data_IF_158768391193
#
_entry.id   IF_158768391193
#
_cell.length_a   1.000
_cell.length_b   1.000
_cell.length_c   1.000
_cell.angle_alpha   90.00
_cell.angle_beta   90.00
_cell.angle_gamma   90.00
#
_symmetry.space_group_name_H-M   'P 1'
#
loop_
_entity.id
_entity.type
_entity.pdbx_description
1 polymer ?
#
# COMPACT_ATOMS: atom_id res chain seq x y z
N UNK A 1 27.45 -10.16 -22.05
CA UNK A 1 26.13 -10.20 -21.29
C UNK A 1 25.07 -9.44 -21.70
N UNK A 2 24.16 -10.46 -22.05
CA UNK A 2 22.77 -10.05 -22.31
C UNK A 2 22.45 -9.20 -21.33
N UNK A 3 20.82 -8.08 -22.16
CA UNK A 3 20.55 -7.35 -21.06
C UNK A 3 19.56 -7.93 -19.82
N UNK A 4 18.81 -9.19 -20.46
CA UNK A 4 18.55 -10.36 -19.08
C UNK A 4 19.61 -10.95 -18.52
N UNK A 5 20.61 -10.88 -18.62
CA UNK A 5 21.11 -11.49 -17.47
C UNK A 5 21.91 -10.49 -16.65
N UNK A 6 22.07 -9.32 -17.05
CA UNK A 6 22.09 -8.17 -15.82
C UNK A 6 20.72 -7.96 -15.44
N UNK A 7 19.80 -7.73 -15.80
CA UNK A 7 18.39 -7.69 -14.79
C UNK A 7 18.32 -8.21 -13.98
N UNK A 8 18.54 -10.36 -13.90
CA UNK A 8 18.40 -10.94 -13.44
C UNK A 8 19.51 -10.68 -11.88
N UNK A 9 20.65 -10.47 -12.54
CA UNK A 9 21.35 -10.31 -11.61
C UNK A 9 21.33 -8.73 -10.57
N UNK A 10 20.65 -8.32 -11.32
CA UNK A 10 20.48 -6.64 -10.16
C UNK A 10 19.38 -7.09 -9.54
N UNK A 11 18.94 -7.77 -9.70
CA UNK A 11 17.40 -8.56 -9.05
C UNK A 11 17.75 -9.54 -7.88
N UNK A 12 18.68 -9.76 -8.09
CA UNK A 12 19.44 -11.12 -6.68
C UNK A 12 19.95 -9.68 -6.09
N UNK A 13 20.99 -9.07 -6.40
CA UNK A 13 21.31 -8.33 -5.22
C UNK A 13 20.68 -7.38 -4.78
N UNK A 14 19.50 -6.99 -5.40
CA UNK A 14 18.16 -6.22 -4.64
C UNK A 14 17.27 -7.25 -3.88
N UNK A 15 17.57 -8.35 -3.57
CA UNK A 15 16.89 -9.66 -2.75
C UNK A 15 17.62 -9.77 -1.44
N UNK A 16 19.06 -9.75 -2.26
CA UNK A 16 20.35 -9.51 -0.73
C UNK A 16 20.12 -8.54 -0.40
N UNK A 17 20.30 -7.10 -0.56
CA UNK A 17 20.39 -5.83 -0.25
C UNK A 17 19.03 -5.96 1.06
N UNK A 18 17.99 -5.84 0.48
CA UNK A 18 16.86 -6.39 1.60
C UNK A 18 16.41 -7.07 2.57
N UNK A 19 17.19 -8.59 2.40
CA UNK A 19 17.24 -9.28 3.20
C UNK A 19 18.04 -9.36 4.82
N UNK A 20 18.64 -8.25 4.46
CA UNK A 20 19.47 -7.20 5.85
C UNK A 20 18.65 -5.86 6.53
N UNK A 21 17.48 -5.90 6.29
CA UNK A 21 17.17 -4.83 6.17
C UNK A 21 15.49 -5.36 7.13
N UNK A 22 15.35 -5.11 8.59
CA UNK A 22 14.20 -6.31 8.95
C UNK A 22 13.22 -4.76 8.51
N UNK A 23 13.14 -3.38 8.61
CA UNK A 23 11.40 -2.98 8.75
C UNK A 23 11.54 -1.98 7.49
N UNK A 24 10.57 -1.96 6.40
CA UNK A 24 11.07 -0.98 5.49
C UNK A 24 9.52 0.06 5.20
N UNK A 25 9.49 1.05 5.50
CA UNK A 25 8.74 2.10 5.82
C UNK A 25 8.45 3.01 4.57
N UNK A 26 7.47 3.03 3.67
CA UNK A 26 7.13 3.87 3.06
C UNK A 26 6.06 4.99 3.07
N UNK A 27 6.68 6.41 3.54
CA UNK A 27 6.56 7.50 3.49
C UNK A 27 6.24 8.22 2.62
N UNK A 28 4.63 8.50 2.41
CA UNK A 28 4.07 9.09 1.60
C UNK A 28 2.64 10.04 1.68
N UNK A 29 2.72 10.59 0.75
CA UNK A 29 1.12 11.58 0.53
C UNK A 29 0.56 11.48 -0.62
N UNK A 30 -0.35 12.28 -0.11
CA UNK A 30 -2.03 12.34 -1.53
C UNK A 30 -1.24 13.85 -2.07
N UNK A 31 -0.70 14.71 -1.85
CA UNK A 31 -0.41 15.76 -1.96
C UNK A 31 0.77 16.40 -1.27
N UNK A 32 1.86 17.03 -2.40
CA UNK A 32 2.89 18.33 -2.38
C UNK A 32 2.56 19.28 -0.63
N UNK A 33 3.46 19.64 0.27
CA UNK A 33 3.44 20.64 1.40
C UNK A 33 2.99 19.95 2.25
N UNK A 34 2.64 18.66 2.87
CA UNK A 34 2.01 18.03 3.55
C UNK A 34 3.25 17.73 4.92
N UNK A 35 4.24 18.39 4.71
CA UNK A 35 5.55 17.62 5.61
C UNK A 35 5.82 15.86 5.16
N UNK A 36 5.38 15.11 4.33
CA UNK A 36 5.78 14.39 4.04
C UNK A 36 7.84 13.63 4.64
N UNK A 37 8.65 14.35 3.48
CA UNK A 37 9.73 14.78 4.15
C UNK A 37 10.24 14.70 5.45
N UNK A 38 9.50 16.07 5.74
CA UNK A 38 10.29 16.11 7.21
C UNK A 38 9.65 15.10 8.63
N UNK A 39 8.71 14.51 7.70
CA UNK A 39 7.84 13.30 9.22
C UNK A 39 9.31 12.02 8.70
N UNK A 40 9.71 11.71 7.12
CA UNK A 40 10.10 11.05 7.00
C UNK A 40 11.66 10.71 7.10
N UNK A 41 12.43 12.15 7.42
CA UNK A 41 13.69 12.78 8.01
C UNK A 41 13.65 12.39 9.57
N UNK A 42 12.66 13.22 10.48
CA UNK A 42 12.53 13.05 12.26
C UNK A 42 11.98 11.57 12.17
N UNK A 43 11.27 10.98 11.47
CA UNK A 43 11.60 9.36 12.28
C UNK A 43 12.39 8.77 11.67
N UNK A 44 13.34 9.06 11.02
CA UNK A 44 14.66 8.32 10.95
C UNK A 44 15.86 8.39 11.65
N UNK A 45 16.06 10.22 12.06
CA UNK A 45 16.52 10.82 13.36
C UNK A 45 16.03 10.29 14.74
N UNK A 46 15.07 10.40 14.94
CA UNK A 46 14.19 9.67 16.11
C UNK A 46 14.81 8.15 16.10
N UNK A 47 14.12 7.45 15.33
CA UNK A 47 14.77 5.73 15.59
C UNK A 47 16.49 5.87 15.78
N UNK A 48 17.49 6.58 14.55
CA UNK A 48 18.43 6.27 15.42
C UNK A 48 18.94 7.05 16.47
N UNK A 49 18.06 8.00 17.19
CA UNK A 49 18.75 8.16 18.41
C UNK A 49 18.05 6.87 19.80
N UNK A 50 17.25 6.51 19.21
CA UNK A 50 16.86 5.11 20.32
C UNK A 50 17.67 4.20 19.72
N UNK A 51 18.89 4.25 19.43
CA UNK A 51 19.68 3.28 18.65
C UNK A 51 19.24 1.94 17.67
N UNK A 52 18.36 2.18 17.03
CA UNK A 52 18.59 1.21 15.95
C UNK A 52 19.20 1.77 15.00
N UNK A 53 19.18 1.18 14.04
CA UNK A 53 19.99 1.25 12.32
C UNK A 53 19.42 1.92 11.55
N UNK A 54 19.66 2.71 11.21
CA UNK A 54 18.23 3.47 9.97
C UNK A 54 19.03 3.58 8.55
N UNK A 55 17.92 3.55 7.59
CA UNK A 55 18.16 3.99 6.32
C UNK A 55 17.36 4.83 5.97
N UNK A 56 17.65 5.96 5.44
CA UNK A 56 16.74 7.15 5.11
C UNK A 56 17.37 7.37 3.25
N UNK A 57 16.60 6.89 2.58
CA UNK A 57 15.83 7.07 1.08
C UNK A 57 15.59 7.43 0.39
N UNK A 58 16.01 8.70 0.52
CA UNK A 58 15.21 9.96 -0.59
C UNK A 58 14.66 9.51 -2.24
N UNK A 59 13.93 9.29 -2.72
CA UNK A 59 13.27 8.63 -3.92
C UNK A 59 12.13 9.82 -4.44
N UNK A 60 12.45 11.02 -4.18
CA UNK A 60 11.65 12.51 -4.22
C UNK A 60 12.68 12.96 -5.48
N UNK A 61 12.45 12.31 -6.71
CA UNK A 61 13.65 12.67 -7.47
C UNK A 61 13.14 14.33 -8.24
N UNK A 62 12.62 14.95 -8.27
CA UNK A 62 11.71 15.91 -8.91
C UNK A 62 12.21 17.48 -7.60
N UNK A 63 12.27 17.11 -5.77
CA UNK A 63 12.60 17.83 -5.27
C UNK A 63 12.66 17.44 -4.01
N UNK A 64 14.08 16.56 -4.02
CA UNK A 64 15.10 15.86 -2.99
C UNK A 64 15.13 17.50 -2.08
N UNK A 65 14.79 17.08 -0.79
CA UNK A 65 14.46 18.01 0.25
C UNK A 65 15.15 17.57 1.76
N UNK A 66 15.48 15.98 1.84
CA UNK A 66 16.22 15.39 2.58
C UNK A 66 18.01 15.70 3.28
N UNK A 67 18.37 15.87 1.78
CA UNK A 67 20.01 16.48 2.13
C UNK A 67 20.05 17.54 2.93
N UNK A 68 19.06 19.12 2.24
CA UNK A 68 19.44 20.06 2.87
C UNK A 68 18.19 20.19 4.22
N UNK A 69 17.09 19.72 4.42
CA UNK A 69 16.76 19.40 5.67
C UNK A 69 17.74 19.15 7.04
N UNK A 70 18.65 17.79 6.83
CA UNK A 70 19.81 17.17 7.45
C UNK A 70 20.80 18.13 7.69
N UNK A 71 21.38 18.87 7.00
CA UNK A 71 22.54 19.85 6.76
C UNK A 71 23.28 18.70 6.19
N UNK A 72 23.24 17.84 5.07
CA UNK A 72 23.60 16.11 5.14
C UNK A 72 25.41 17.09 4.15
N UNK A 73 26.18 16.48 5.27
CA UNK A 73 27.38 16.92 4.30
C UNK A 73 28.10 15.66 3.79
N UNK A 74 29.35 15.74 3.08
CA UNK A 74 30.28 14.73 2.70
C UNK A 74 29.48 14.11 0.99
N UNK A 75 30.10 13.34 0.29
CA UNK A 75 30.03 12.58 -1.15
C UNK A 75 29.49 11.52 -1.05
N UNK A 76 28.91 10.57 -1.76
CA UNK A 76 28.68 9.12 -1.66
C UNK A 76 30.73 8.67 -2.53
N UNK A 77 30.79 7.91 -1.33
CA UNK A 77 32.17 6.88 -1.31
C UNK A 77 32.53 5.91 -2.30
N UNK A 78 33.14 5.45 -2.76
CA UNK A 78 33.31 3.84 -3.46
C UNK A 78 32.69 2.91 -2.08
N UNK A 79 32.01 2.05 -2.54
CA UNK A 79 32.07 0.53 -1.89
C UNK A 79 33.38 -0.64 -2.04
N UNK A 80 32.96 -1.60 -1.04
CA UNK A 80 34.25 -2.56 -1.38
C UNK A 80 33.94 -3.60 -2.45
N UNK A 81 33.06 -3.75 -3.52
CA UNK A 81 32.30 -4.16 -4.21
C UNK A 81 32.34 -2.95 -5.37
N UNK A 82 32.74 -4.40 -6.11
CA UNK A 82 32.79 -3.67 -7.92
C UNK A 82 31.48 -2.89 -8.02
N UNK A 83 31.51 -1.57 -8.33
CA UNK A 83 30.40 -0.91 -8.57
C UNK A 83 29.41 -0.28 -7.40
N UNK A 84 29.88 -0.86 -6.34
CA UNK A 84 29.07 -0.45 -5.45
C UNK A 84 29.85 0.78 -4.63
N UNK A 85 28.60 1.25 -3.69
CA UNK A 85 28.37 2.77 -3.08
C UNK A 85 28.38 2.95 -1.78
N UNK A 86 29.17 3.33 -0.90
CA UNK A 86 28.38 3.61 0.51
C UNK A 86 27.41 4.66 0.49
N UNK A 87 26.43 4.71 0.88
CA UNK A 87 25.66 6.03 1.62
C UNK A 87 26.53 6.81 2.75
N UNK A 88 25.72 8.02 2.59
CA UNK A 88 26.40 9.47 3.53
C UNK A 88 25.59 8.82 5.06
N UNK A 89 27.12 8.99 5.50
CA UNK A 89 26.28 8.54 7.11
C UNK A 89 26.23 10.05 7.63
N UNK A 90 25.20 10.06 8.59
CA UNK A 90 25.16 10.91 9.19
C UNK A 90 24.49 11.17 10.57
N UNK A 91 24.56 10.09 11.04
CA UNK A 91 24.46 9.59 12.69
C UNK A 91 25.69 7.99 12.68
N UNK A 92 26.04 7.91 14.03
CA UNK A 92 26.75 6.47 13.84
C UNK A 92 25.90 5.33 13.76
N UNK A 93 24.32 5.19 13.52
CA UNK A 93 23.45 4.37 13.43
C UNK A 93 22.85 5.01 12.52
N UNK A 94 22.41 5.70 11.46
CA UNK A 94 22.39 6.35 10.23
C UNK A 94 22.77 6.80 8.83
N UNK A 95 22.36 6.08 8.16
CA UNK A 95 22.80 6.47 6.81
C UNK A 95 21.73 7.00 5.64
N UNK A 96 22.26 7.40 4.99
CA UNK A 96 21.32 8.55 4.00
C UNK A 96 22.17 8.30 2.95
N UNK A 97 20.70 8.18 1.42
CA UNK A 97 21.32 8.23 0.28
C UNK A 97 20.13 9.41 -0.60
N UNK A 98 19.97 10.17 -1.16
CA UNK A 98 19.35 10.81 -2.32
C UNK A 98 20.28 11.14 -3.44
N UNK A 99 19.44 11.72 -4.58
CA UNK A 99 19.74 11.63 -6.06
C UNK A 99 20.63 12.78 -5.55
N UNK A 100 20.16 14.10 -4.90
CA UNK A 100 21.11 15.39 -4.77
C UNK A 100 22.21 15.22 -4.24
N UNK A 101 22.56 13.85 -3.93
CA UNK A 101 24.07 13.07 -3.16
C UNK A 101 24.76 13.22 -3.94
N UNK A 102 24.45 12.62 -5.64
CA UNK A 102 25.53 12.32 -6.44
C UNK A 102 25.21 13.10 -7.75
N UNK A 103 24.58 14.42 -7.37
CA UNK A 103 25.11 15.25 -8.36
C UNK A 103 26.27 16.19 -8.22
N UNK A 104 26.53 16.41 -6.98
CA UNK A 104 27.96 17.06 -6.58
C UNK A 104 27.78 18.58 -6.12
N UNK A 105 28.32 19.10 -6.62
CA UNK A 105 28.62 20.77 -6.91
C UNK A 105 27.12 21.44 -7.55
N UNK A 106 27.00 20.56 -8.67
CA UNK A 106 25.41 20.95 -9.55
C UNK A 106 24.32 20.78 -9.17
N UNK A 107 23.91 20.78 -7.24
CA UNK A 107 22.77 20.75 -6.77
C UNK A 107 21.63 21.52 -7.24
N UNK A 108 21.64 22.49 -8.01
CA UNK A 108 20.50 23.11 -8.70
C UNK A 108 20.35 23.06 -9.90
N UNK A 109 20.96 22.19 -10.76
CA UNK A 109 20.71 21.71 -11.86
C UNK A 109 19.38 20.83 -11.88
N UNK A 110 18.65 21.50 -13.17
CA UNK A 110 17.24 20.80 -13.28
C UNK A 110 17.26 19.75 -14.20
N UNK A 111 17.45 18.63 -13.63
CA UNK A 111 17.44 17.31 -14.29
C UNK A 111 15.86 16.51 -14.61
N UNK A 112 15.76 16.30 -15.75
CA UNK A 112 14.63 15.93 -16.61
C UNK A 112 14.54 14.24 -16.41
N UNK A 113 14.50 13.60 -15.69
CA UNK A 113 14.05 12.20 -15.16
C UNK A 113 13.09 11.67 -15.75
N UNK A 114 12.90 10.97 -16.90
CA UNK A 114 11.96 10.00 -17.33
C UNK A 114 11.87 8.88 -16.76
N UNK A 115 10.55 7.92 -16.56
CA UNK A 115 9.69 6.99 -15.78
C UNK A 115 11.16 6.18 -15.88
N UNK A 116 11.74 5.40 -17.16
CA UNK A 116 12.61 4.43 -17.23
C UNK A 116 13.71 4.92 -16.15
N UNK A 117 13.89 6.33 -16.33
CA UNK A 117 15.09 6.82 -15.48
C UNK A 117 15.18 6.22 -14.00
N UNK A 118 14.05 6.75 -13.20
CA UNK A 118 13.43 6.73 -12.36
C UNK A 118 13.50 5.59 -11.44
N UNK A 119 12.81 4.52 -12.31
CA UNK A 119 12.81 3.63 -11.62
C UNK A 119 14.51 2.38 -11.61
N UNK A 120 15.45 2.99 -12.76
CA UNK A 120 16.39 2.67 -12.28
C UNK A 120 17.56 2.90 -11.32
N UNK A 121 16.93 4.24 -11.16
CA UNK A 121 17.58 5.00 -9.51
C UNK A 121 17.17 4.35 -8.59
N UNK A 122 16.28 4.09 -8.30
CA UNK A 122 15.63 3.54 -7.39
C UNK A 122 16.31 2.45 -6.92
N UNK A 123 15.87 0.93 -8.19
CA UNK A 123 16.56 0.02 -8.18
C UNK A 123 18.09 0.18 -7.80
N UNK A 124 18.93 0.65 -8.52
CA UNK A 124 20.67 1.44 -7.29
C UNK A 124 20.75 1.83 -6.49
N UNK A 125 19.64 2.53 -5.90
CA UNK A 125 19.99 2.79 -4.39
C UNK A 125 19.62 1.69 -3.71
N UNK A 126 19.01 0.25 -4.20
CA UNK A 126 18.78 -0.49 -3.22
C UNK A 126 20.25 -1.90 -3.58
N UNK A 127 20.20 -1.48 -4.80
CA UNK A 127 21.23 -2.64 -5.24
C UNK A 127 22.63 -2.48 -4.95
N UNK A 128 22.75 -1.19 -5.56
CA UNK A 128 24.42 -0.40 -5.66
C UNK A 128 24.64 0.04 -4.43
N UNK A 129 24.11 0.52 -3.34
CA UNK A 129 23.96 1.01 -1.66
C UNK A 129 24.53 -0.07 -0.99
N UNK A 130 26.03 -0.39 -0.52
CA UNK A 130 26.35 -1.18 0.50
C UNK A 130 25.42 -0.36 1.87
N UNK A 131 24.55 -0.98 2.32
CA UNK A 131 23.93 -0.56 3.50
C UNK A 131 24.43 -1.41 4.30
N UNK A 132 24.46 -1.03 5.68
CA UNK A 132 24.82 -1.49 7.12
C UNK A 132 23.49 -2.64 7.11
N UNK A 133 23.28 -3.56 7.84
CA UNK A 133 22.48 -4.76 8.38
C UNK A 133 21.55 -3.63 9.15
N UNK A 134 20.35 -3.02 8.56
CA UNK A 134 19.04 -2.03 9.37
C UNK A 134 18.60 -2.37 9.51
N UNK A 135 17.84 -2.05 11.05
CA UNK A 135 17.24 -2.44 11.58
C UNK A 135 15.21 -1.77 10.86
N UNK A 136 15.26 -0.80 10.41
CA UNK A 136 14.60 0.37 9.83
C UNK A 136 15.07 0.75 8.55
N UNK A 137 14.90 0.76 7.06
CA UNK A 137 14.99 1.38 6.23
C UNK A 137 13.52 2.83 5.79
N UNK A 138 13.77 3.79 5.81
CA UNK A 138 12.69 4.49 5.92
C UNK A 138 12.53 5.43 4.08
N UNK A 139 11.56 5.10 3.50
CA UNK A 139 11.97 5.79 1.82
C UNK A 139 10.42 7.27 1.88
N UNK A 140 11.57 8.19 1.50
CA UNK A 140 10.86 9.58 1.62
C UNK A 140 10.40 9.15 -0.67
N UNK A 141 8.97 9.52 -0.55
CA UNK A 141 8.54 9.04 -1.64
C UNK A 141 8.27 10.56 -2.41
N UNK A 142 8.07 10.76 -3.85
CA UNK A 142 7.62 11.84 -4.32
C UNK A 142 5.67 12.07 -3.75
N UNK A 143 5.05 12.90 -3.60
CA UNK A 143 3.77 13.37 -3.67
C UNK A 143 3.10 12.45 -4.16
N UNK A 144 2.14 11.71 -4.18
CA UNK A 144 0.71 11.37 -4.90
C UNK A 144 0.72 9.75 -5.11
N UNK A 145 0.65 9.41 -6.27
CA UNK A 145 0.60 7.93 -6.30
C UNK A 145 1.54 7.64 -8.16
N UNK A 146 2.47 8.21 -8.17
CA UNK A 146 3.03 8.03 -9.29
C UNK A 146 3.96 6.94 -9.69
N UNK A 147 5.06 7.00 -10.75
CA UNK A 147 6.00 5.68 -10.96
C UNK A 147 6.62 5.51 -10.14
N UNK A 148 7.45 6.09 -8.54
CA UNK A 148 7.84 6.68 -7.29
C UNK A 148 7.88 5.48 -6.54
N UNK A 149 6.38 6.00 -6.30
CA UNK A 149 5.96 4.47 -5.35
C UNK A 149 5.58 3.38 -5.80
N UNK A 150 4.85 3.37 -7.05
CA UNK A 150 4.77 2.12 -7.84
C UNK A 150 6.22 1.27 -7.86
N UNK A 151 7.18 1.68 -8.13
CA UNK A 151 8.26 1.25 -8.75
C UNK A 151 8.86 0.49 -6.72
N UNK A 152 8.77 1.57 -5.96
CA UNK A 152 9.44 0.78 -4.48
C UNK A 152 8.06 -0.36 -4.47
N UNK A 153 6.71 -0.57 -4.43
CA UNK A 153 6.04 -1.30 -3.70
C UNK A 153 6.16 -2.50 -4.30
N UNK A 154 6.58 -2.70 -5.85
CA UNK A 154 6.90 -3.20 -7.37
C UNK A 154 8.53 -3.96 -6.37
N UNK A 155 9.67 -3.95 -6.21
CA UNK A 155 10.95 -3.73 -5.83
C UNK A 155 11.05 -4.34 -4.52
N UNK A 156 10.24 -3.41 -3.45
CA UNK A 156 9.88 -3.90 -1.76
C UNK A 156 8.84 -4.33 -1.78
N UNK A 157 8.40 -5.70 -1.89
CA UNK A 157 7.29 -6.30 -1.68
C UNK A 157 6.68 -6.27 0.27
N UNK A 158 7.29 -6.33 1.14
CA UNK A 158 7.49 -6.01 2.39
C UNK A 158 7.07 -4.99 3.06
N UNK A 159 7.30 -3.88 1.87
CA UNK A 159 7.19 -2.49 2.30
C UNK A 159 6.04 -1.87 3.06
N UNK A 160 5.82 -1.11 4.28
CA UNK A 160 4.56 -0.94 5.12
C UNK A 160 4.39 0.75 4.52
N UNK A 161 3.26 1.47 4.21
CA UNK A 161 3.24 2.47 4.10
C UNK A 161 2.91 3.25 5.36
N UNK A 162 3.28 4.74 5.77
CA UNK A 162 2.86 5.35 6.39
C UNK A 162 2.26 6.43 5.47
N UNK A 163 0.94 7.30 6.17
CA UNK A 163 0.59 8.26 5.37
C UNK A 163 0.56 9.24 5.93
N UNK A 164 1.12 10.53 5.26
CA UNK A 164 1.27 12.11 6.16
C UNK A 164 -0.01 12.58 5.71
N UNK A 165 -0.78 13.54 6.22
CA UNK A 165 -1.77 14.76 5.61
C UNK A 165 -1.77 15.49 6.56
N UNK A 166 -2.33 16.12 6.05
CA UNK A 166 -3.18 17.89 6.68
C UNK A 166 -4.59 17.80 7.04
N UNK A 167 -4.85 18.56 8.19
CA UNK A 167 -6.41 18.67 8.28
C UNK A 167 -7.66 18.99 7.25
N UNK A 168 -6.83 19.60 5.96
CA UNK A 168 -7.66 20.38 4.72
C UNK A 168 -8.70 18.98 4.43
N UNK A 169 -9.81 19.39 3.99
CA UNK A 169 -10.54 18.42 3.10
C UNK A 169 -9.74 18.30 1.79
N UNK A 170 -9.17 19.09 1.22
CA UNK A 170 -8.47 18.95 -0.26
C UNK A 170 -7.11 17.86 0.12
N UNK A 171 -6.68 18.01 0.70
CA UNK A 171 -5.25 16.82 1.32
C UNK A 171 -5.97 15.53 1.35
N UNK A 172 -7.55 15.63 2.21
CA UNK A 172 -7.97 14.06 2.81
C UNK A 172 -8.64 13.68 1.19
N UNK A 173 -8.87 14.62 0.37
CA UNK A 173 -9.53 13.72 -0.26
C UNK A 173 -7.96 13.08 -1.55
N UNK A 174 -6.65 13.51 -1.58
CA UNK A 174 -5.60 12.78 -2.11
C UNK A 174 -5.22 12.06 -1.56
N UNK A 175 -5.21 11.85 0.20
CA UNK A 175 -5.29 10.90 1.10
C UNK A 175 -5.50 9.95 0.93
N UNK A 176 -7.15 9.57 0.50
CA UNK A 176 -7.78 8.58 0.14
C UNK A 176 -7.32 8.00 -1.22
N UNK A 177 -6.86 8.78 -1.98
CA UNK A 177 -6.09 8.08 -3.53
C UNK A 177 -4.80 7.19 -3.13
N UNK A 178 -4.30 8.00 -2.28
CA UNK A 178 -3.25 6.87 -1.66
C UNK A 178 -3.20 6.17 -0.33
N UNK A 179 -4.21 5.93 0.11
CA UNK A 179 -5.20 4.64 0.66
C UNK A 179 -5.12 3.35 -0.34
N UNK A 180 -6.02 4.24 -1.59
CA UNK A 180 -6.75 3.05 -2.59
C UNK A 180 -5.36 2.50 -3.52
N UNK A 181 -4.42 3.29 -3.31
CA UNK A 181 -3.23 2.87 -4.27
C UNK A 181 -2.38 1.49 -3.20
N UNK A 182 -1.83 1.98 -2.13
CA UNK A 182 -1.88 0.91 -1.13
C UNK A 182 -2.44 -0.42 -1.18
N UNK A 183 -3.69 -0.25 -0.81
CA UNK A 183 -4.68 -1.34 -1.59
C UNK A 183 -4.43 -2.30 -2.54
N UNK A 184 -4.41 -1.43 -4.10
CA UNK A 184 -4.34 -2.13 -5.11
C UNK A 184 -2.78 -2.64 -5.15
N UNK A 185 -2.02 -2.12 -4.42
CA UNK A 185 -0.60 -3.09 -4.72
C UNK A 185 -0.51 -3.71 -4.03
N UNK A 186 -1.40 -4.32 -2.29
CA UNK A 186 -1.35 -4.93 -1.80
C UNK A 186 -0.20 -4.47 -0.90
N UNK A 187 0.10 -3.55 -0.27
CA UNK A 187 0.61 -2.51 0.61
C UNK A 187 -0.24 -2.61 1.69
N UNK A 188 0.74 -2.90 2.95
CA UNK A 188 0.17 -2.98 4.54
C UNK A 188 0.24 -1.07 4.58
N UNK A 189 -0.74 -0.89 5.20
CA UNK A 189 -1.08 0.73 5.84
C UNK A 189 -0.40 0.39 7.52
N UNK A 190 0.49 1.02 7.60
CA UNK A 190 0.76 1.56 9.02
C UNK A 190 -0.50 2.20 10.07
N UNK A 191 -0.39 3.65 9.02
CA UNK A 191 -1.44 3.89 9.80
C UNK A 191 -1.09 5.69 9.00
N UNK A 192 -2.03 6.33 9.40
CA UNK A 192 -2.17 7.56 9.19
C UNK A 192 -1.40 8.75 10.13
N UNK A 193 -0.51 9.71 9.87
CA UNK A 193 -0.35 11.09 10.32
C UNK A 193 -0.94 12.14 10.19
N UNK A 194 -1.57 13.01 10.92
CA UNK A 194 -2.02 14.21 10.84
C UNK A 194 -0.99 15.53 10.98
N UNK A 195 -0.61 15.83 9.69
CA UNK A 195 0.46 17.18 10.43
C UNK A 195 0.20 18.44 10.09
N UNK A 196 0.30 19.76 10.51
CA UNK A 196 0.02 21.03 10.64
C UNK A 196 -1.66 20.76 11.64
N UNK A 197 -1.47 19.74 12.12
CA UNK A 197 -3.03 20.07 13.15
C UNK A 197 -2.99 20.96 14.23
N UNK A 198 -3.39 22.63 14.04
CA UNK A 198 -3.38 23.39 14.79
C UNK A 198 -1.74 24.07 15.09
N UNK A 199 -1.86 25.05 15.42
CA UNK A 199 -0.83 25.98 16.13
C UNK A 199 -1.20 26.47 17.53
N UNK A 200 0.28 25.99 18.34
CA UNK A 200 0.23 26.57 20.03
C UNK A 200 0.81 28.38 19.77
N UNK A 201 -0.30 29.26 20.22
CA UNK A 201 -0.15 30.40 20.50
C UNK A 201 1.30 30.84 21.06
N UNK A 202 2.52 31.68 20.47
CA UNK A 202 3.44 31.65 20.86
C UNK A 202 3.58 32.93 22.82
N UNK A 203 2.35 33.40 22.98
CA UNK A 203 2.22 34.33 23.42
C UNK A 203 1.08 34.03 25.17
N UNK A 204 0.19 33.32 24.26
CA UNK A 204 -0.78 32.72 25.33
C UNK A 204 -0.86 31.01 25.72
N UNK A 205 -0.23 30.47 24.65
CA UNK A 205 -0.37 28.85 24.56
C UNK A 205 -1.48 28.07 24.04
N UNK A 206 -2.45 28.93 23.85
CA UNK A 206 -3.77 28.38 23.76
C UNK A 206 -3.72 27.97 21.59
N UNK A 207 -4.05 26.66 21.20
CA UNK A 207 -4.07 26.01 20.40
C UNK A 207 -5.51 27.05 19.13
N UNK A 208 -4.50 27.31 18.08
CA UNK A 208 -5.49 28.13 17.36
C UNK A 208 -5.47 27.28 16.13
N UNK A 209 -6.40 26.99 15.60
CA UNK A 209 -7.18 26.03 14.72
C UNK A 209 -7.10 26.74 13.27
N UNK A 210 -5.86 26.91 12.80
CA UNK A 210 -5.49 27.41 11.16
C UNK A 210 -6.24 26.51 10.22
N UNK A 211 -6.08 25.35 10.46
CA UNK A 211 -6.69 24.61 9.63
C UNK A 211 -7.84 23.74 10.09
N UNK A 212 -8.97 23.57 9.49
CA UNK A 212 -9.79 22.49 10.43
C UNK A 212 -9.25 21.30 11.01
N UNK A 213 -9.67 20.91 12.47
CA UNK A 213 -8.91 20.15 13.19
C UNK A 213 -9.87 18.39 12.43
N UNK A 214 -8.92 17.54 13.10
CA UNK A 214 -9.52 15.79 13.16
C UNK A 214 -9.80 15.78 11.92
N UNK A 215 -9.36 16.42 10.53
CA UNK A 215 -10.10 15.59 9.30
C UNK A 215 -9.21 14.20 9.17
N UNK A 216 -7.74 14.20 9.51
CA UNK A 216 -7.51 13.01 9.30
C UNK A 216 -7.76 11.81 10.04
N UNK A 217 -8.02 12.34 11.85
CA UNK A 217 -8.79 11.55 12.32
C UNK A 217 -9.76 10.52 11.77
N UNK A 218 -10.55 11.52 11.09
CA UNK A 218 -11.97 11.21 10.65
C UNK A 218 -11.52 10.12 9.70
N UNK A 219 -10.56 10.27 8.75
CA UNK A 219 -10.96 9.68 7.47
C UNK A 219 -10.13 8.62 7.63
N UNK A 220 -8.97 8.38 8.84
CA UNK A 220 -8.39 7.14 9.20
C UNK A 220 -9.56 6.35 9.98
N UNK A 221 -10.71 7.02 10.97
CA UNK A 221 -11.83 6.18 10.96
C UNK A 221 -12.84 5.86 9.97
N UNK A 222 -13.08 6.20 8.99
CA UNK A 222 -13.27 6.00 7.88
C UNK A 222 -13.06 4.94 6.92
N UNK A 223 -11.62 4.69 6.61
CA UNK A 223 -11.17 4.23 6.34
C UNK A 223 -10.56 2.89 6.71
N UNK A 224 -11.17 2.90 8.16
CA UNK A 224 -10.82 1.57 8.67
C UNK A 224 -8.90 1.46 8.86
N UNK A 225 -8.67 2.41 9.24
CA UNK A 225 -7.23 2.76 9.54
C UNK A 225 -6.77 3.04 11.15
N UNK A 226 -5.19 3.12 11.36
CA UNK A 226 -4.95 3.84 12.72
C UNK A 226 -4.53 5.19 12.55
N UNK A 227 -4.88 6.07 13.28
CA UNK A 227 -4.54 7.22 13.33
C UNK A 227 -3.31 7.24 14.36
N UNK A 228 -2.01 7.41 13.63
CA UNK A 228 -0.21 6.86 14.82
C UNK A 228 -0.43 8.60 15.22
N UNK A 229 -1.11 9.83 15.15
CA UNK A 229 -0.79 11.22 15.91
C UNK A 229 -1.06 11.82 15.17
N UNK A 230 -1.09 13.02 15.94
CA UNK A 230 -1.35 14.65 15.03
C UNK A 230 -0.07 15.23 15.55
N UNK A 231 0.20 16.26 14.95
CA UNK A 231 1.73 17.19 14.86
C UNK A 231 0.89 18.25 14.92
N UNK A 232 1.63 19.14 15.74
CA UNK A 232 0.88 20.59 15.58
C UNK A 232 2.22 21.67 14.42
N UNK A 233 1.00 22.71 13.91
CA UNK A 233 2.57 23.69 13.28
C UNK A 233 3.26 24.02 14.21
N UNK A 234 4.29 23.88 13.61
CA UNK A 234 5.72 24.36 14.92
C UNK A 234 6.81 25.03 14.06
N UNK A 235 7.13 26.39 14.25
CA UNK A 235 7.97 27.54 13.69
C UNK A 235 9.50 27.02 13.43
N UNK A 236 9.54 26.14 14.70
CA UNK A 236 10.82 25.95 14.64
C UNK A 236 11.53 24.33 13.67
N UNK A 237 10.54 23.66 13.09
CA UNK A 237 10.27 22.73 12.44
C UNK A 237 10.95 23.50 11.35
N UNK A 238 10.44 24.75 11.06
CA UNK A 238 10.45 25.12 9.40
C UNK A 238 12.14 26.13 9.69
N UNK A 239 12.25 26.68 10.72
CA UNK A 239 13.61 27.39 10.62
C UNK A 239 14.93 26.28 11.16
N UNK A 240 14.73 25.21 11.54
CA UNK A 240 15.38 23.96 12.06
C UNK A 240 15.69 23.31 10.14
N UNK A 241 14.56 23.33 9.62
CA UNK A 241 14.95 22.92 8.13
C UNK A 241 15.65 23.35 7.60
N UNK A 242 15.63 24.66 7.54
CA UNK A 242 16.18 25.98 7.01
C UNK A 242 17.69 25.51 6.74
N UNK A 243 18.25 25.78 8.22
CA UNK A 243 19.55 25.67 8.98
C UNK A 243 19.80 24.48 8.74
N UNK A 244 19.27 23.69 8.27
CA UNK A 244 19.95 22.02 8.43
C UNK A 244 20.08 21.44 9.47
N UNK A 245 18.93 21.22 10.54
CA UNK A 245 19.13 21.31 11.78
C UNK A 245 18.30 19.98 12.18
N UNK A 246 18.28 19.29 12.84
CA UNK A 246 17.09 18.72 13.73
C UNK A 246 17.34 18.53 15.12
N UNK A 247 17.49 19.78 15.86
CA UNK A 247 17.22 20.55 17.02
C UNK A 247 16.19 20.25 17.56
N UNK A 248 15.08 20.62 16.82
CA UNK A 248 13.58 20.00 17.39
C UNK A 248 13.11 19.10 18.23
N UNK A 249 13.84 17.57 17.55
CA UNK A 249 14.07 16.27 18.21
C UNK A 249 14.97 16.15 19.93
N UNK A 250 14.87 17.63 20.12
CA UNK A 250 16.17 17.58 21.48
C UNK A 250 15.41 17.96 22.30
N UNK A 251 14.57 18.99 21.75
CA UNK A 251 13.66 19.92 22.48
C UNK A 251 12.32 19.03 22.96
N UNK A 252 12.07 18.85 24.15
CA UNK A 252 11.14 17.91 24.88
C UNK A 252 10.15 18.56 25.19
N UNK A 253 10.54 20.05 25.63
CA UNK A 253 9.32 20.93 25.67
C UNK A 253 8.57 21.12 25.27
N UNK A 254 9.05 21.10 23.88
CA UNK A 254 7.66 21.43 22.99
C UNK A 254 6.94 20.23 22.38
N UNK A 255 5.56 20.62 21.98
CA UNK A 255 4.21 19.63 21.85
C UNK A 255 4.68 18.96 20.82
N UNK A 256 5.32 19.54 19.80
CA UNK A 256 5.55 18.38 18.84
C UNK A 256 6.48 17.40 18.43
N UNK A 257 7.45 17.89 19.21
CA UNK A 257 8.11 16.44 19.81
C UNK A 257 7.77 15.24 21.12
N UNK A 258 6.99 16.10 21.40
CA UNK A 258 6.64 14.77 22.21
C UNK A 258 5.19 13.51 21.90
N UNK A 259 4.31 14.56 20.78
CA UNK A 259 3.49 13.58 20.01
C UNK A 259 4.27 12.93 18.94
N UNK A 260 5.56 13.41 18.47
CA UNK A 260 6.47 13.03 17.41
C UNK A 260 6.80 11.80 18.16
N UNK A 261 7.25 11.45 19.33
CA UNK A 261 8.14 10.81 20.00
C UNK A 261 6.76 9.51 20.34
N UNK A 262 5.33 10.06 20.22
CA UNK A 262 4.46 9.14 20.16
C UNK A 262 3.86 8.21 19.69
N UNK A 263 4.31 9.01 18.06
CA UNK A 263 4.06 8.04 16.79
C UNK A 263 5.21 7.37 16.25
N UNK A 264 6.38 7.72 16.69
CA UNK A 264 7.81 6.76 16.82
C UNK A 264 7.78 5.59 17.72
N UNK A 265 6.90 5.65 18.81
CA UNK A 265 6.65 4.38 19.87
C UNK A 265 5.75 3.73 19.24
N UNK A 266 4.17 4.10 18.57
CA UNK A 266 3.68 3.17 17.66
C UNK A 266 4.32 2.55 16.65
N UNK A 267 4.98 3.30 15.89
CA UNK A 267 5.83 2.97 14.70
C UNK A 267 6.43 1.42 15.09
N UNK A 268 7.23 1.70 16.03
CA UNK A 268 8.46 1.16 16.82
C UNK A 268 7.48 -0.43 17.03
N UNK A 269 6.30 -0.44 18.27
CA UNK A 269 5.26 -1.28 18.52
C UNK A 269 4.76 -2.15 17.46
N UNK A 270 4.10 -0.83 16.54
CA UNK A 270 3.37 -2.36 15.25
C UNK A 270 4.14 -2.65 14.35
N UNK A 271 6.06 -3.03 14.14
CA UNK A 271 6.96 -3.39 13.94
C UNK A 271 7.56 -4.13 14.34
N UNK A 272 7.86 -4.17 15.68
CA UNK A 272 8.13 -5.34 16.34
C UNK A 272 7.78 -6.23 16.58
N UNK A 273 6.00 -6.21 16.56
CA UNK A 273 5.20 -7.64 16.97
C UNK A 273 5.22 -8.37 15.55
N UNK A 274 6.39 -8.18 14.63
CA UNK A 274 6.67 -9.18 13.48
C UNK A 274 7.91 -10.22 13.92
N UNK A 275 8.30 -10.61 14.91
CA UNK A 275 9.32 -11.45 15.10
C UNK A 275 9.02 -12.61 14.99
N UNK A 276 8.03 -13.25 15.19
CA UNK A 276 7.22 -14.47 14.91
C UNK A 276 6.46 -14.01 13.66
N UNK A 277 6.67 -15.29 12.76
CA UNK A 277 5.86 -15.50 11.12
C UNK A 277 4.51 -15.46 12.00
N UNK A 278 4.32 -14.28 11.41
CA UNK A 278 2.69 -13.71 11.55
C UNK A 278 1.81 -14.67 10.80
N UNK A 279 0.99 -15.76 10.78
CA UNK A 279 0.67 -16.72 10.47
C UNK A 279 -0.46 -15.13 9.26
N UNK A 280 -0.49 -15.11 7.94
CA UNK A 280 -0.73 -14.24 7.71
C UNK A 280 -1.89 -14.17 7.86
N UNK A 281 -2.23 -12.77 7.62
CA UNK A 281 -3.60 -12.53 8.48
C UNK A 281 -4.83 -13.39 7.95
N UNK A 282 -4.96 -14.11 8.36
CA UNK A 282 -6.38 -15.01 8.04
C UNK A 282 -7.12 -13.95 7.99
N UNK A 283 -7.35 -13.18 6.89
CA UNK A 283 -9.13 -12.63 6.76
C UNK A 283 -9.53 -14.05 7.30
N UNK A 284 -10.02 -13.72 8.17
CA UNK A 284 -11.23 -14.37 8.54
C UNK A 284 -12.19 -14.22 7.80
N UNK A 285 -12.24 -14.81 6.57
CA UNK A 285 -13.12 -15.46 5.93
C UNK A 285 -13.34 -16.02 6.89
N UNK A 286 -15.08 -15.98 6.89
CA UNK A 286 -15.73 -16.47 7.76
C UNK A 286 -16.00 -18.14 7.66
N UNK A 287 -15.29 -18.67 8.42
CA UNK A 287 -14.53 -20.02 8.15
C UNK A 287 -15.61 -20.31 7.27
N UNK A 288 -15.70 -21.15 6.14
CA UNK A 288 -16.29 -21.89 5.72
C UNK A 288 -17.11 -23.24 6.53
N UNK A 289 -18.77 -22.60 6.43
CA UNK A 289 -19.27 -23.28 7.97
C UNK A 289 -19.16 -24.82 7.03
N UNK A 290 -18.22 -25.78 7.12
CA UNK A 290 -18.25 -27.19 6.56
C UNK A 290 -19.66 -27.32 6.58
N UNK A 291 -19.91 -26.45 5.72
CA UNK A 291 -21.38 -27.25 5.19
C UNK A 291 -21.83 -29.05 4.78
N UNK A 292 -22.40 -29.77 5.49
CA UNK A 292 -22.78 -31.16 5.21
C UNK A 292 -22.63 -30.89 3.53
N UNK A 293 -22.12 -32.36 2.89
CA UNK A 293 -21.81 -32.57 1.63
C UNK A 293 -23.35 -32.57 0.75
N UNK A 294 -24.21 -32.34 1.28
CA UNK A 294 -25.32 -32.14 0.72
C UNK A 294 -26.30 -31.15 0.80
N UNK A 295 -25.84 -29.94 1.31
CA UNK A 295 -26.10 -28.45 0.72
C UNK A 295 -24.83 -27.54 0.29
N UNK A 296 -25.05 -27.04 -0.62
CA UNK A 296 -24.19 -26.25 -2.13
C UNK A 296 -25.34 -25.01 -1.93
N UNK A 297 -24.25 -23.78 -2.47
CA UNK A 297 -25.07 -23.03 -2.80
C UNK A 297 -24.56 -22.68 -4.41
N UNK A 298 -25.31 -22.40 -4.96
CA UNK A 298 -25.69 -22.42 -6.65
C UNK A 298 -26.25 -21.02 -6.85
N UNK A 299 -25.10 -19.91 -7.97
CA UNK A 299 -25.01 -18.75 -8.14
C UNK A 299 -25.39 -18.96 -9.17
N UNK A 300 -26.38 -17.74 -10.24
CA UNK A 300 -26.51 -17.64 -11.57
C UNK A 300 -26.29 -16.07 -11.64
N UNK A 301 -25.98 -15.88 -12.79
CA UNK A 301 -25.88 -13.90 -13.27
C UNK A 301 -27.20 -13.99 -13.74
N UNK A 302 -28.18 -12.30 -13.54
CA UNK A 302 -29.28 -12.64 -14.34
C UNK A 302 -29.77 -10.93 -14.13
N UNK A 303 -30.19 -11.07 -15.57
CA UNK A 303 -30.66 -9.69 -16.30
C UNK A 303 -32.02 -10.21 -16.59
N UNK A 304 -33.24 -8.88 -16.36
CA UNK A 304 -34.41 -9.07 -16.70
C UNK A 304 -35.08 -10.63 -16.43
N UNK A 305 -34.73 -11.08 -15.10
CA UNK A 305 -35.36 -12.49 -14.73
C UNK A 305 -34.35 -13.54 -15.01
N UNK A 306 -34.12 -13.68 -15.89
CA UNK A 306 -33.33 -14.79 -16.61
C UNK A 306 -31.59 -14.54 -16.51
N UNK A 307 -31.03 -15.74 -17.28
CA UNK A 307 -29.61 -15.99 -17.14
C UNK A 307 -29.16 -14.84 -17.67
N UNK A 308 -28.32 -13.96 -17.54
CA UNK A 308 -27.37 -13.18 -17.99
C UNK A 308 -26.13 -13.85 -19.28
N UNK A 309 -26.56 -12.85 -20.16
CA UNK A 309 -25.38 -13.52 -21.83
C UNK A 309 -23.95 -13.42 -21.28
N UNK A 310 -23.78 -12.57 -20.16
CA UNK A 310 -22.32 -12.17 -19.75
C UNK A 310 -22.35 -12.21 -18.65
N UNK A 311 -21.25 -12.81 -17.70
CA UNK A 311 -21.12 -13.23 -16.37
C UNK A 311 -20.76 -11.62 -15.83
N UNK A 312 -19.90 -10.66 -16.38
CA UNK A 312 -19.02 -9.38 -15.72
C UNK A 312 -20.24 -8.33 -15.95
N UNK A 313 -21.47 -7.94 -16.57
CA UNK A 313 -22.89 -7.50 -16.64
C UNK A 313 -23.94 -7.14 -16.80
N UNK A 314 -24.22 -8.00 -15.77
CA UNK A 314 -25.31 -8.83 -14.78
C UNK A 314 -25.56 -7.73 -14.44
N UNK A 315 -27.16 -7.33 -14.09
CA UNK A 315 -28.00 -6.76 -12.99
C UNK A 315 -27.65 -7.16 -11.73
N UNK A 316 -27.96 -8.49 -11.44
CA UNK A 316 -27.91 -9.08 -9.91
C UNK A 316 -27.29 -10.33 -10.27
N UNK A 317 -26.82 -11.11 -8.99
CA UNK A 317 -26.85 -12.78 -8.78
C UNK A 317 -27.79 -12.82 -8.00
N UNK A 318 -28.23 -14.59 -8.65
CA UNK A 318 -29.34 -15.03 -7.89
C UNK A 318 -28.47 -16.47 -6.86
N UNK A 319 -28.70 -15.94 -5.92
CA UNK A 319 -28.17 -16.84 -4.89
C UNK A 319 -28.89 -18.54 -4.60
N UNK A 320 -28.63 -19.47 -4.79
CA UNK A 320 -29.48 -20.30 -4.11
C UNK A 320 -28.95 -21.40 -3.17
N UNK A 321 -29.73 -21.41 -1.80
CA UNK A 321 -29.36 -22.61 -1.23
C UNK A 321 -29.88 -23.63 -1.56
N UNK A 322 -29.36 -25.05 -1.92
CA UNK A 322 -29.94 -26.36 -1.57
C UNK A 322 -29.34 -26.91 -0.62
N UNK A 323 -30.69 -27.65 0.03
CA UNK A 323 -30.25 -28.96 0.99
C UNK A 323 -31.18 -30.08 0.28
N UNK A 324 -30.72 -31.47 0.59
CA UNK A 324 -31.49 -32.48 0.09
C UNK A 324 -31.57 -32.79 -2.05
N UNK A 325 -30.73 -32.24 -2.36
CA UNK A 325 -30.95 -31.63 -3.87
C UNK A 325 -32.08 -31.11 -4.13
N UNK A 326 -32.37 -29.77 -3.04
CA UNK A 326 -33.96 -28.64 -3.63
C UNK A 326 -33.17 -27.30 -3.57
N UNK A 327 -33.68 -26.49 -3.82
CA UNK A 327 -33.50 -25.48 -3.38
C UNK A 327 -34.18 -24.84 -2.12
N UNK A 328 -33.50 -24.45 -0.96
CA UNK A 328 -34.28 -24.09 0.21
C UNK A 328 -34.26 -22.96 0.54
N UNK A 329 -34.00 -21.80 -0.62
CA UNK A 329 -34.29 -20.19 -0.29
C UNK A 329 -33.31 -19.66 -1.70
N UNK A 330 -33.58 -18.61 -1.94
CA UNK A 330 -33.19 -17.76 -3.39
C UNK A 330 -33.23 -16.44 -2.67
N UNK A 331 -31.90 -15.36 -3.31
CA UNK A 331 -31.74 -14.20 -2.25
C UNK A 331 -30.66 -13.98 -3.74
N UNK A 332 -31.29 -12.18 -3.95
CA UNK A 332 -30.79 -11.71 -5.01
C UNK A 332 -29.81 -10.74 -4.50
N UNK A 333 -28.42 -10.87 -5.05
CA UNK A 333 -27.27 -9.99 -4.66
C UNK A 333 -27.02 -8.96 -5.70
N UNK A 334 -26.78 -7.43 -5.67
CA UNK A 334 -26.29 -6.73 -6.54
C UNK A 334 -24.63 -6.99 -6.50
N UNK A 335 -24.30 -7.29 -7.67
CA UNK A 335 -22.63 -7.42 -7.78
C UNK A 335 -21.99 -5.81 -7.38
N UNK A 336 -20.46 -6.07 -6.70
CA UNK A 336 -20.05 -4.73 -6.73
C UNK A 336 -19.92 -4.16 -8.14
N UNK A 337 -19.14 -3.12 -8.20
CA UNK A 337 -18.46 -1.95 -10.06
C UNK A 337 -17.60 -3.41 -10.41
N UNK A 338 -17.78 -3.25 -11.77
CA UNK A 338 -16.94 -3.73 -12.77
C UNK A 338 -15.86 -3.60 -12.47
N UNK A 339 -14.86 -4.04 -11.92
CA UNK A 339 -13.55 -4.32 -12.18
C UNK A 339 -12.83 -5.89 -12.09
N UNK A 340 -11.56 -6.33 -13.39
CA UNK A 340 -10.81 -7.20 -13.42
C UNK A 340 -10.64 -8.30 -11.98
N UNK A 341 -11.16 -9.37 -12.07
CA UNK A 341 -10.78 -10.17 -10.93
C UNK A 341 -11.87 -10.15 -9.53
N UNK A 342 -12.63 -9.10 -9.22
CA UNK A 342 -13.51 -8.24 -8.19
C UNK A 342 -14.63 -9.41 -8.35
N UNK A 343 -15.23 -9.93 -9.45
CA UNK A 343 -16.29 -10.88 -9.31
C UNK A 343 -16.05 -12.08 -8.73
N UNK A 344 -15.23 -12.75 -9.03
CA UNK A 344 -14.68 -13.98 -8.74
C UNK A 344 -14.53 -14.01 -6.97
N UNK A 345 -13.82 -12.71 -6.81
CA UNK A 345 -13.63 -12.53 -4.83
C UNK A 345 -14.53 -12.73 -4.18
N UNK A 346 -15.45 -11.52 -4.68
CA UNK A 346 -17.05 -11.41 -4.04
C UNK A 346 -17.80 -12.65 -3.99
N UNK A 347 -17.70 -13.78 -5.32
CA UNK A 347 -18.80 -15.03 -5.40
C UNK A 347 -17.73 -15.86 -4.46
N UNK A 348 -16.68 -16.11 -4.36
CA UNK A 348 -15.65 -16.92 -3.25
C UNK A 348 -16.31 -16.12 -1.73
N UNK A 349 -16.23 -14.87 -1.43
CA UNK A 349 -16.64 -14.42 0.07
C UNK A 349 -18.41 -14.81 0.04
N UNK A 350 -19.12 -14.45 -0.81
CA UNK A 350 -20.53 -14.61 -0.48
C UNK A 350 -21.14 -16.37 -0.04
N UNK A 351 -19.93 -16.89 -0.27
CA UNK A 351 -20.02 -18.53 -0.30
C UNK A 351 -20.73 -19.08 -1.38
N UNK A 352 -20.38 -19.17 -2.63
CA UNK A 352 -20.94 -19.22 -3.91
C UNK A 352 -19.96 -20.73 -3.82
N UNK A 353 -20.93 -22.17 -4.25
CA UNK A 353 -19.88 -23.53 -4.69
C UNK A 353 -20.00 -23.69 -5.86
N UNK A 354 -21.22 -23.57 -6.55
CA UNK A 354 -20.85 -23.87 -7.99
C UNK A 354 -21.91 -21.96 -8.93
N UNK A 355 -21.10 -21.89 -10.00
CA UNK A 355 -21.74 -20.95 -10.72
C UNK A 355 -22.02 -21.23 -12.17
N UNK A 356 -23.27 -20.88 -12.78
CA UNK A 356 -23.82 -21.32 -13.83
C UNK A 356 -23.79 -20.07 -14.72
N UNK A 357 -23.75 -19.94 -16.08
CA UNK A 357 -23.00 -18.93 -16.43
C UNK A 357 -23.63 -18.95 -17.97
N UNK A 358 -24.08 -18.25 -19.13
CA UNK A 358 -24.19 -18.81 -20.54
C UNK A 358 -22.26 -18.71 -21.14
N UNK A 359 -21.99 -17.43 -20.67
CA UNK A 359 -20.50 -17.16 -21.50
C UNK A 359 -19.83 -16.48 -20.24
N UNK A 360 -18.63 -17.16 -20.14
CA UNK A 360 -17.18 -15.88 -19.15
C UNK A 360 -15.99 -16.51 -19.80
N UNK A 361 -14.99 -15.33 -19.74
CA UNK A 361 -13.72 -15.33 -20.09
C UNK A 361 -12.90 -16.16 -19.36
N UNK A 362 -11.92 -17.08 -19.96
CA UNK A 362 -10.97 -18.01 -19.43
C UNK A 362 -10.39 -17.47 -18.23
N UNK A 363 -9.86 -15.99 -17.77
CA UNK A 363 -9.27 -15.85 -16.84
C UNK A 363 -10.33 -15.88 -15.82
N UNK A 364 -11.31 -15.58 -15.89
CA UNK A 364 -12.68 -15.58 -14.90
C UNK A 364 -12.73 -16.79 -14.45
N UNK A 365 -12.92 -17.89 -15.29
CA UNK A 365 -13.18 -18.91 -14.82
C UNK A 365 -12.06 -19.96 -13.84
N UNK A 366 -10.63 -19.30 -14.50
CA UNK A 366 -9.55 -19.71 -13.63
C UNK A 366 -9.41 -19.20 -12.67
N UNK A 367 -9.96 -18.16 -12.02
CA UNK A 367 -9.96 -17.56 -10.90
C UNK A 367 -11.02 -18.10 -9.65
N UNK A 368 -12.01 -18.61 -10.35
CA UNK A 368 -13.15 -19.37 -9.93
C UNK A 368 -12.89 -20.89 -9.29
N UNK A 369 -12.14 -20.90 -10.43
CA UNK A 369 -11.61 -22.87 -10.05
C UNK A 369 -10.04 -23.07 -8.95
N UNK A 370 -9.56 -21.69 -8.78
CA UNK A 370 -8.55 -21.93 -7.51
C UNK A 370 -9.22 -21.14 -6.50
N UNK A 371 -10.44 -21.14 -6.57
CA UNK A 371 -11.04 -20.68 -5.49
C UNK A 371 -11.74 -22.16 -4.87
N UNK A 372 -11.62 -22.96 -5.60
CA UNK A 372 -12.68 -24.28 -5.41
C UNK A 372 -14.30 -23.77 -5.92
N UNK A 373 -14.47 -23.14 -6.68
CA UNK A 373 -15.91 -22.84 -6.93
C UNK A 373 -15.87 -23.55 -8.54
N UNK A 374 -17.25 -24.53 -8.48
CA UNK A 374 -17.27 -25.16 -10.32
C UNK A 374 -18.10 -24.41 -10.89
N UNK A 375 -17.64 -24.23 -12.09
CA UNK A 375 -18.33 -23.17 -12.88
C UNK A 375 -18.76 -24.03 -14.24
N UNK A 376 -20.30 -24.19 -14.30
CA UNK A 376 -20.79 -24.75 -15.55
C UNK A 376 -20.89 -23.26 -16.71
N UNK A 377 -20.84 -23.83 -18.15
CA UNK A 377 -20.75 -22.72 -18.91
C UNK A 377 -21.35 -23.32 -19.68
N UNK A 378 -22.31 -22.53 -20.64
CA UNK A 378 -22.85 -22.72 -22.10
C UNK A 378 -24.41 -23.22 -21.47
N UNK A 379 -24.92 -22.59 -19.99
CA UNK A 379 -26.36 -23.07 -19.43
C UNK A 379 -27.53 -21.98 -20.61
N UNK A 380 -28.88 -22.53 -20.75
CA UNK A 380 -29.43 -22.11 -21.52
C UNK A 380 -30.22 -20.56 -20.87
N UNK A 381 -30.17 -19.60 -21.68
CA UNK A 381 -30.95 -18.50 -21.12
C UNK A 381 -32.14 -18.47 -20.45
N UNK A 382 -32.63 -19.68 -19.33
CA UNK A 382 -33.47 -19.98 -18.40
C UNK A 382 -33.66 -18.87 -17.25
N UNK A 383 -34.85 -19.15 -16.75
CA UNK A 383 -34.84 -18.39 -15.41
C UNK A 383 -33.66 -19.40 -14.15
N UNK A 384 -33.01 -18.79 -13.04
CA UNK A 384 -32.53 -19.13 -12.44
C UNK A 384 -32.77 -20.60 -11.42
N UNK A 385 -33.82 -20.31 -11.07
CA UNK A 385 -34.49 -21.50 -10.45
C UNK A 385 -34.54 -22.73 -11.72
N UNK A 386 -35.38 -22.69 -12.54
CA UNK A 386 -35.12 -23.51 -13.50
C UNK A 386 -33.43 -24.17 -13.68
N UNK A 387 -32.36 -23.57 -13.88
CA UNK A 387 -31.23 -23.97 -14.47
C UNK A 387 -30.50 -24.60 -13.11
N UNK A 388 -31.10 -23.75 -11.60
CA UNK A 388 -30.76 -24.56 -10.71
C UNK A 388 -31.40 -26.29 -10.40
N UNK A 389 -32.54 -26.40 -10.46
CA UNK A 389 -33.34 -27.35 -10.96
C UNK A 389 -32.76 -28.65 -11.68
N UNK A 390 -32.33 -28.10 -13.35
CA UNK A 390 -31.85 -28.90 -13.91
C UNK A 390 -30.23 -29.03 -13.69
N UNK A 391 -29.45 -28.47 -13.25
CA UNK A 391 -28.42 -28.92 -12.02
C UNK A 391 -28.33 -30.21 -11.15
N UNK A 392 -29.75 -30.15 -9.80
CA UNK A 392 -29.37 -30.79 -9.21
C UNK A 392 -30.51 -32.17 -9.69
N UNK A 393 -30.57 -31.85 -10.91
CA UNK A 393 -31.45 -33.14 -11.81
C UNK A 393 -30.47 -33.78 -12.31
N UNK A 394 -29.13 -33.08 -12.72
CA UNK A 394 -28.29 -33.49 -13.80
C UNK A 394 -28.75 -33.55 -14.94
N UNK A 395 -29.80 -32.72 -15.49
CA UNK A 395 -30.18 -32.55 -16.61
C UNK A 395 -30.02 -31.50 -17.04
N UNK A 396 -28.80 -30.55 -16.83
CA UNK A 396 -28.12 -29.48 -17.38
C UNK A 396 -27.83 -29.36 -18.75
N UNK A 397 -28.25 -28.79 -19.71
CA UNK A 397 -27.34 -29.50 -21.15
C UNK A 397 -26.05 -28.17 -20.98
N UNK A 398 -25.35 -28.63 -21.70
CA UNK A 398 -24.16 -27.17 -21.78
C UNK A 398 -24.00 -27.16 -23.05
N UNK A 399 -23.91 -25.74 -23.18
CA UNK A 399 -23.65 -25.58 -24.63
C UNK A 399 -22.81 -25.07 -24.80
N UNK A 400 -21.84 -24.27 -26.21
CA UNK A 400 -20.70 -23.70 -26.37
C UNK A 400 -20.46 -22.74 -25.33
N UNK A 401 -19.49 -22.05 -25.20
CA UNK A 401 -18.81 -21.02 -24.49
C UNK A 401 -19.51 -19.49 -25.46
N UNK A 402 -20.80 -19.13 -24.88
CA UNK A 402 -20.71 -17.49 -25.63
C UNK A 402 -20.04 -16.29 -25.75
N UNK A 403 -18.43 -16.67 -24.87
CA UNK A 403 -18.08 -15.18 -24.75
C UNK A 403 -16.75 -15.58 -25.23
N UNK A 404 -16.36 -16.20 -26.70
CA UNK A 404 -15.13 -16.68 -27.13
C UNK A 404 -15.02 -15.29 -27.57
N UNK A 405 -14.39 -13.93 -27.41
CA UNK A 405 -13.63 -13.16 -28.17
C UNK A 405 -12.78 -12.51 -27.12
#
# INVERSE_FOLDING_TARGET
>A
MDKQDQHQKQDMEIKESLSKIKNKILVMSGKGGVGKSSTAAYLSVALAKRGYKVGLMDVDLHGPSIPRMLGLKGSIEPGTGAGKAHAIRYLPDMEVISIESLMGENKDAATIWRGPLKIGVIRQFISDIEWMDLDYMIIDSPPGTGDEPLTVAQTIPDAKALIVTTPQEISLADVRKSINFCRQVNMEILGLVENMSGLTCPHCGKMIEIFKTRGGMLTAKKEGLRLLGTLPLEPEVVSNGDTGSMGVLENNDLLITREFNKIVDEVVKLTKTRTEPVPEPKKEVPARKKRSADTKVLVVPVSGGKLSAHFGHCEQFAFMETQNHKIAGTDMRTPPAHEPGVLPQWLYDQGADVVIVGGMGERAQGLLREKGIEVIIGAPMDPPESLANQYLSNTLVSGANVCDH
#
